data_IF_263195046114
#
_entry.id   IF_263195046114
#
_cell.length_a   1.000
_cell.length_b   1.000
_cell.length_c   1.000
_cell.angle_alpha   90.00
_cell.angle_beta   90.00
_cell.angle_gamma   90.00
#
_symmetry.space_group_name_H-M   'P 1'
#
loop_
_entity.id
_entity.type
_entity.pdbx_description
1 polymer ?
#
# COMPACT_ATOMS: atom_id res chain seq x y z
N UNK A 1 24.78 20.44 -40.65
CA UNK A 1 24.95 19.58 -41.45
C UNK A 1 25.59 18.20 -41.36
N UNK A 2 24.20 17.35 -41.75
CA UNK A 2 24.61 15.85 -41.43
C UNK A 2 23.32 15.29 -40.81
N UNK A 3 21.79 15.34 -41.43
CA UNK A 3 21.12 14.60 -41.69
C UNK A 3 21.30 13.07 -42.52
N UNK A 4 21.33 12.14 -40.90
CA UNK A 4 21.05 10.59 -41.69
C UNK A 4 19.82 10.48 -40.97
N UNK A 5 18.97 10.46 -42.36
CA UNK A 5 17.86 9.13 -42.43
C UNK A 5 17.57 7.63 -42.52
N UNK A 6 16.69 7.25 -41.06
CA UNK A 6 16.89 6.19 -41.09
C UNK A 6 15.59 5.57 -41.31
N UNK A 7 15.39 5.10 -43.02
CA UNK A 7 13.93 3.84 -43.58
C UNK A 7 14.35 2.54 -42.56
N UNK A 8 13.24 2.80 -41.74
CA UNK A 8 12.81 1.16 -41.23
C UNK A 8 11.64 0.41 -42.13
N UNK A 9 11.68 -0.60 -42.12
CA UNK A 9 11.02 -1.94 -43.28
C UNK A 9 9.69 -2.04 -42.44
N UNK A 10 8.32 -1.29 -43.81
CA UNK A 10 7.05 -1.60 -43.50
C UNK A 10 6.83 -2.93 -43.38
N UNK A 11 6.71 -3.81 -41.78
CA UNK A 11 6.03 -4.93 -42.48
C UNK A 11 4.15 -4.60 -42.35
N UNK A 12 3.81 -5.14 -43.34
CA UNK A 12 2.51 -5.37 -43.73
C UNK A 12 1.61 -6.35 -43.01
N UNK A 13 1.08 -6.03 -41.58
CA UNK A 13 0.52 -6.38 -40.82
C UNK A 13 -1.25 -6.12 -41.44
N UNK A 14 -2.09 -7.45 -41.91
CA UNK A 14 -3.21 -7.00 -42.66
C UNK A 14 -4.06 -6.55 -41.23
N UNK A 15 -4.14 -5.14 -41.11
CA UNK A 15 -5.11 -4.32 -39.88
C UNK A 15 -6.42 -4.88 -40.52
N UNK A 16 -7.07 -6.35 -39.79
CA UNK A 16 -9.06 -5.69 -39.78
C UNK A 16 -8.93 -4.77 -39.93
N UNK A 17 -9.87 -3.77 -40.56
CA UNK A 17 -10.35 -2.21 -40.43
C UNK A 17 -11.34 -2.66 -39.72
N UNK A 18 -11.51 -1.97 -38.47
CA UNK A 18 -12.52 -2.11 -37.39
C UNK A 18 -13.28 -0.42 -37.84
N UNK A 19 -13.74 0.07 -38.65
CA UNK A 19 -13.87 0.92 -39.41
C UNK A 19 -15.89 1.19 -39.19
N UNK A 20 -16.57 0.38 -38.80
CA UNK A 20 -17.91 0.26 -38.59
C UNK A 20 -17.83 1.11 -37.23
N UNK A 21 -17.10 1.08 -36.34
CA UNK A 21 -17.43 1.82 -35.01
C UNK A 21 -17.18 3.32 -34.77
N UNK A 22 -16.39 3.67 -35.88
CA UNK A 22 -16.74 5.37 -35.69
C UNK A 22 -17.56 6.68 -36.25
N UNK A 23 -18.18 5.55 -36.82
CA UNK A 23 -19.84 6.61 -37.29
C UNK A 23 -20.65 6.22 -36.24
N UNK A 24 -20.96 5.33 -35.27
CA UNK A 24 -21.71 4.97 -34.13
C UNK A 24 -20.84 5.88 -33.31
N UNK A 25 -20.01 6.17 -32.99
CA UNK A 25 -19.20 7.13 -32.02
C UNK A 25 -20.10 8.13 -32.33
N UNK A 26 -20.18 8.65 -33.27
CA UNK A 26 -19.92 10.44 -33.65
C UNK A 26 -21.95 10.34 -33.30
N UNK A 27 -22.84 9.13 -33.82
CA UNK A 27 -23.98 9.50 -33.42
C UNK A 27 -23.95 9.30 -31.99
N UNK A 28 -23.17 8.17 -31.21
CA UNK A 28 -23.67 8.63 -29.88
C UNK A 28 -23.32 9.74 -29.00
N UNK A 29 -21.93 10.43 -29.49
CA UNK A 29 -21.59 11.79 -28.99
C UNK A 29 -22.63 13.00 -29.36
N UNK A 30 -23.48 13.13 -30.51
CA UNK A 30 -24.55 13.88 -30.69
C UNK A 30 -25.98 13.85 -29.71
N UNK A 31 -26.00 12.48 -28.68
CA UNK A 31 -27.43 11.91 -27.65
C UNK A 31 -27.08 12.42 -26.36
N UNK A 32 -25.77 12.57 -26.35
CA UNK A 32 -25.34 13.08 -24.70
C UNK A 32 -25.02 14.48 -24.42
N UNK A 33 -25.84 15.21 -23.69
CA UNK A 33 -25.52 16.41 -22.70
C UNK A 33 -24.49 16.28 -22.36
N UNK A 34 -23.53 17.14 -22.21
CA UNK A 34 -22.26 17.57 -21.32
C UNK A 34 -22.99 17.88 -20.01
N UNK A 35 -22.88 17.66 -18.59
CA UNK A 35 -23.58 18.03 -17.37
C UNK A 35 -21.99 18.24 -16.70
N UNK A 36 -21.91 19.39 -16.04
CA UNK A 36 -21.06 19.79 -15.08
C UNK A 36 -21.69 19.44 -13.54
N UNK A 37 -21.21 18.84 -12.76
CA UNK A 37 -21.11 18.51 -11.56
C UNK A 37 -20.16 19.15 -10.81
N UNK A 38 -20.81 20.14 -9.62
CA UNK A 38 -19.97 20.27 -8.57
C UNK A 38 -19.71 19.51 -7.88
N UNK A 39 -18.56 19.40 -7.54
CA UNK A 39 -17.59 18.24 -6.61
C UNK A 39 -16.72 19.09 -5.66
N UNK A 40 -17.35 18.82 -4.11
CA UNK A 40 -15.90 19.83 -3.62
C UNK A 40 -14.45 18.66 -3.54
N UNK A 41 -13.65 19.40 -3.69
CA UNK A 41 -12.65 18.77 -3.59
C UNK A 41 -11.72 19.06 -1.81
N UNK A 42 -11.49 17.86 -1.25
CA UNK A 42 -11.11 17.99 0.12
C UNK A 42 -9.74 19.15 -0.14
N UNK A 43 -10.22 20.35 0.96
CA UNK A 43 -8.85 21.58 1.21
C UNK A 43 -7.60 20.60 1.89
N UNK A 44 -8.35 19.61 2.83
CA UNK A 44 -7.37 19.46 3.68
C UNK A 44 -6.10 18.26 3.17
N UNK A 45 -5.86 17.82 1.35
CA UNK A 45 -5.13 17.25 1.22
C UNK A 45 -4.14 18.18 0.99
N UNK A 46 -2.47 17.28 1.55
CA UNK A 46 -1.32 18.11 1.34
C UNK A 46 -0.99 17.66 -0.51
N UNK A 47 -0.37 18.84 -0.73
CA UNK A 47 0.08 18.87 -1.96
C UNK A 47 0.96 18.10 -2.25
N UNK A 48 1.65 17.50 -3.29
CA UNK A 48 2.98 17.12 -3.88
C UNK A 48 3.96 18.28 -3.83
N UNK A 49 5.13 18.13 -2.64
CA UNK A 49 6.01 19.69 -3.28
C UNK A 49 6.45 19.36 -4.89
N UNK A 50 6.70 20.77 -5.65
CA UNK A 50 7.04 20.74 -6.61
C UNK A 50 8.07 20.83 -6.47
N UNK A 51 9.27 20.18 -7.21
CA UNK A 51 10.48 19.81 -6.99
C UNK A 51 11.01 20.46 -8.68
N UNK A 52 12.12 21.56 -8.74
CA UNK A 52 12.35 21.95 -10.09
C UNK A 52 13.03 20.53 -10.97
N UNK A 53 12.93 20.49 -12.49
CA UNK A 53 13.45 19.24 -13.18
C UNK A 53 14.86 19.45 -13.29
N UNK A 54 15.44 20.00 -12.83
CA UNK A 54 16.98 20.48 -12.80
C UNK A 54 17.69 19.58 -10.91
N UNK A 55 16.88 19.64 -10.15
CA UNK A 55 16.61 19.41 -8.41
C UNK A 55 16.47 17.70 -9.55
N UNK A 56 15.71 17.41 -9.16
CA UNK A 56 15.03 16.01 -10.12
C UNK A 56 16.55 15.14 -10.37
N UNK A 57 17.13 15.80 -11.68
CA UNK A 57 17.75 15.28 -12.21
C UNK A 57 19.30 15.26 -11.72
N UNK A 58 19.78 16.09 -10.76
CA UNK A 58 20.78 15.96 -9.38
C UNK A 58 20.85 14.99 -8.48
N UNK A 59 19.44 15.31 -7.98
CA UNK A 59 18.73 13.80 -7.00
C UNK A 59 19.07 12.61 -7.72
N UNK A 60 18.50 12.25 -8.97
CA UNK A 60 18.74 10.85 -9.58
C UNK A 60 20.67 10.69 -9.75
N UNK A 61 21.21 11.23 -10.03
CA UNK A 61 22.80 11.55 -10.48
C UNK A 61 23.28 11.06 -8.89
N UNK A 62 23.48 11.80 -7.79
CA UNK A 62 23.42 11.27 -6.16
C UNK A 62 23.07 9.83 -5.60
N UNK A 63 21.78 9.59 -6.24
CA UNK A 63 21.84 8.10 -5.74
C UNK A 63 22.78 7.18 -5.53
N UNK A 64 23.66 7.15 -6.96
CA UNK A 64 24.29 6.19 -6.59
C UNK A 64 25.37 6.01 -5.71
N UNK A 65 25.74 7.29 -5.14
CA UNK A 65 26.39 8.15 -4.24
C UNK A 65 25.73 7.14 -2.56
N UNK A 66 24.31 7.35 -2.83
CA UNK A 66 23.68 6.91 -1.54
C UNK A 66 23.59 5.17 -1.54
N UNK A 67 23.18 4.75 -2.99
CA UNK A 67 22.90 3.53 -2.87
C UNK A 67 24.11 2.74 -3.72
N UNK A 68 24.89 2.08 -3.03
CA UNK A 68 26.49 1.53 -3.68
C UNK A 68 25.97 0.20 -4.50
N UNK A 69 26.70 -0.47 -5.07
CA UNK A 69 26.51 -1.09 -6.04
C UNK A 69 26.51 -2.63 -5.26
N UNK A 70 27.04 -2.72 -4.11
CA UNK A 70 27.32 -3.54 -3.46
C UNK A 70 25.86 -4.47 -2.58
N UNK A 71 24.42 -3.46 -2.76
CA UNK A 71 23.27 -3.42 -2.45
C UNK A 71 22.37 -4.22 -3.56
N UNK A 72 22.86 -3.75 -4.71
CA UNK A 72 21.63 -4.94 -5.83
C UNK A 72 22.09 -5.96 -5.85
N UNK A 73 23.80 -6.45 -6.21
CA UNK A 73 24.75 -7.77 -5.40
C UNK A 73 24.01 -8.75 -4.37
N UNK A 74 23.84 -8.01 -3.19
CA UNK A 74 23.05 -8.36 -2.09
C UNK A 74 21.40 -9.02 -2.39
N UNK A 75 20.88 -7.57 -2.95
CA UNK A 75 20.01 -8.31 -3.52
C UNK A 75 19.27 -9.47 -3.99
N UNK A 76 19.99 -9.55 -5.24
CA UNK A 76 19.96 -11.05 -6.04
C UNK A 76 20.60 -12.00 -5.26
N UNK A 77 21.42 -12.42 -4.62
CA UNK A 77 22.17 -13.59 -3.58
C UNK A 77 21.55 -13.74 -2.99
N UNK A 78 20.53 -12.85 -2.01
CA UNK A 78 19.37 -13.16 -1.43
C UNK A 78 18.26 -14.11 -2.09
N UNK A 79 17.97 -13.42 -3.14
CA UNK A 79 16.50 -13.98 -3.91
C UNK A 79 17.21 -15.08 -4.18
N UNK A 80 18.22 -15.69 -4.49
CA UNK A 80 18.73 -17.26 -4.91
C UNK A 80 18.84 -17.94 -3.90
N UNK A 81 19.17 -17.36 -2.81
CA UNK A 81 19.99 -18.69 -1.55
C UNK A 81 17.88 -18.30 -0.93
N UNK A 82 17.18 -17.69 -1.37
CA UNK A 82 15.62 -17.84 -0.94
C UNK A 82 15.09 -18.66 -2.09
N UNK A 83 15.36 -18.46 -3.22
CA UNK A 83 14.82 -19.55 -4.30
C UNK A 83 15.44 -21.00 -4.05
N UNK A 84 16.34 -21.74 -3.69
CA UNK A 84 16.99 -22.79 -3.40
C UNK A 84 17.06 -23.20 -1.97
N UNK A 85 16.54 -22.21 -1.05
CA UNK A 85 16.20 -22.67 0.45
C UNK A 85 14.42 -23.23 0.32
N UNK A 86 13.72 -22.25 -0.62
CA UNK A 86 12.24 -22.86 -0.50
C UNK A 86 12.33 -23.96 -1.66
N UNK A 87 13.01 -24.23 -3.04
CA UNK A 87 13.37 -25.40 -3.35
C UNK A 87 14.11 -26.58 -2.45
N UNK A 88 14.71 -26.54 -1.74
CA UNK A 88 14.82 -27.96 -0.57
C UNK A 88 13.95 -27.80 0.43
N UNK A 89 12.93 -26.82 0.77
CA UNK A 89 12.04 -27.50 1.43
C UNK A 89 10.89 -27.89 1.05
N UNK A 90 10.46 -27.75 -0.17
CA UNK A 90 10.08 -28.64 -1.34
C UNK A 90 10.01 -29.93 -1.54
N UNK A 91 11.68 -30.06 -1.79
CA UNK A 91 11.61 -31.52 -1.82
C UNK A 91 11.44 -31.90 -0.26
N UNK A 92 12.45 -31.93 0.91
CA UNK A 92 12.07 -31.87 1.87
C UNK A 92 10.63 -32.37 2.38
N UNK A 93 9.54 -31.56 1.84
CA UNK A 93 8.27 -31.70 2.28
C UNK A 93 7.80 -33.29 1.37
N UNK A 94 8.14 -33.12 0.32
CA UNK A 94 8.45 -34.07 -0.51
C UNK A 94 8.06 -35.50 -0.17
N UNK A 95 9.70 -35.82 0.30
CA UNK A 95 10.41 -36.39 0.91
C UNK A 95 9.48 -37.26 2.01
N UNK A 96 9.40 -36.41 3.14
CA UNK A 96 8.38 -36.53 4.17
C UNK A 96 6.91 -37.05 4.32
N UNK A 97 6.55 -36.62 2.65
CA UNK A 97 5.41 -37.19 2.25
C UNK A 97 5.75 -38.51 1.32
N UNK A 98 6.18 -38.95 1.26
CA UNK A 98 6.29 -39.98 0.22
C UNK A 98 6.54 -41.05 1.44
N UNK A 99 7.33 -40.62 2.22
CA UNK A 99 7.98 -41.61 3.45
C UNK A 99 6.92 -42.04 4.47
N UNK A 100 5.86 -40.79 4.66
CA UNK A 100 4.28 -41.45 5.79
C UNK A 100 3.34 -42.15 4.32
N UNK A 101 3.53 -42.05 3.15
CA UNK A 101 2.37 -42.52 2.22
C UNK A 101 2.83 -43.99 1.92
N UNK A 102 4.44 -43.98 2.26
CA UNK A 102 5.23 -45.90 2.08
C UNK A 102 5.03 -46.39 3.35
N UNK A 103 4.69 -45.41 4.68
CA UNK A 103 4.53 -46.33 6.14
C UNK A 103 3.16 -46.60 5.91
N UNK A 104 2.10 -46.09 5.81
CA UNK A 104 0.59 -46.28 5.45
C UNK A 104 0.24 -47.49 4.51
N UNK A 105 1.22 -47.33 3.63
CA UNK A 105 0.74 -48.68 2.44
C UNK A 105 1.80 -50.15 3.91
N UNK A 106 2.58 -49.77 4.25
CA UNK A 106 2.91 -51.08 4.88
C UNK A 106 1.98 -51.39 6.56
N UNK A 107 1.04 -50.42 7.02
CA UNK A 107 0.75 -50.90 7.94
C UNK A 107 -0.67 -51.23 7.45
N UNK A 108 -1.33 -51.30 6.07
CA UNK A 108 -1.94 -51.56 5.69
C UNK A 108 -2.11 -52.82 4.89
N UNK A 109 -0.80 -53.18 5.02
CA UNK A 109 -0.35 -54.68 4.90
C UNK A 109 -0.55 -56.03 5.26
N UNK A 110 -0.98 -55.59 6.62
CA UNK A 110 -0.92 -56.75 7.84
C UNK A 110 -2.18 -56.97 8.19
N UNK A 111 -2.99 -56.97 8.17
CA UNK A 111 -4.64 -57.39 8.51
C UNK A 111 -5.07 -58.61 7.20
N UNK A 112 -4.84 -59.43 8.10
CA UNK A 112 -5.45 -61.36 7.19
C UNK A 112 -6.40 -61.02 6.15
N UNK A 113 -6.28 -61.81 5.10
CA UNK A 113 -6.71 -61.95 3.76
C UNK A 113 -8.06 -62.85 4.11
N UNK A 114 -8.86 -62.50 4.29
CA UNK A 114 -10.51 -63.47 4.08
C UNK A 114 -11.45 -62.45 3.89
N UNK A 115 -11.78 -61.92 2.60
CA UNK A 115 -12.82 -62.52 1.83
C UNK A 115 -12.87 -61.79 0.60
N UNK A 116 -13.10 -62.28 -0.20
CA UNK A 116 -13.47 -62.20 -1.95
C UNK A 116 -14.05 -61.08 -2.58
N UNK A 117 -14.07 -60.70 -3.27
CA UNK A 117 -14.49 -60.03 -4.03
C UNK A 117 -13.62 -59.49 -5.65
N UNK A 118 -14.51 -59.09 -6.59
CA UNK A 118 -13.98 -59.84 -7.93
C UNK A 118 -13.23 -58.87 -8.82
N UNK A 119 -12.70 -59.35 -9.59
CA UNK A 119 -11.76 -58.70 -10.70
C UNK A 119 -12.53 -58.13 -11.90
N UNK A 120 -12.04 -56.91 -11.77
CA UNK A 120 -12.68 -55.81 -13.24
C UNK A 120 -10.91 -56.02 -13.87
N UNK A 121 -11.82 -56.42 -15.24
CA UNK A 121 -10.60 -56.86 -16.36
C UNK A 121 -9.75 -55.37 -16.42
N UNK A 122 -8.60 -55.08 -16.53
CA UNK A 122 -7.30 -53.96 -16.69
C UNK A 122 -7.11 -53.68 -17.98
N UNK A 123 -7.32 -52.75 -18.30
CA UNK A 123 -7.47 -51.88 -19.72
C UNK A 123 -6.40 -51.27 -19.70
N UNK A 124 -5.65 -51.41 -20.69
CA UNK A 124 -3.80 -50.75 -20.95
C UNK A 124 -3.89 -48.82 -20.65
N UNK A 125 -2.80 -49.40 -19.87
CA UNK A 125 -2.28 -47.70 -19.76
C UNK A 125 -0.80 -48.16 -19.62
N UNK A 126 0.18 -48.15 -20.90
CA UNK A 126 1.73 -47.97 -21.11
C UNK A 126 2.32 -47.05 -20.33
N UNK A 127 2.95 -48.06 -18.98
CA UNK A 127 4.23 -47.40 -18.70
C UNK A 127 5.70 -48.05 -18.98
N UNK A 128 5.58 -46.61 -19.73
CA UNK A 128 6.78 -46.40 -19.61
C UNK A 128 8.10 -46.54 -18.90
N UNK A 129 8.73 -47.92 -18.44
CA UNK A 129 9.32 -47.93 -17.49
C UNK A 129 10.46 -48.43 -17.83
N UNK A 130 11.54 -47.66 -17.93
CA UNK A 130 13.22 -48.17 -18.27
C UNK A 130 13.59 -46.69 -18.13
N UNK A 131 14.10 -46.34 -17.57
CA UNK A 131 15.56 -45.83 -16.75
C UNK A 131 15.69 -45.33 -15.32
N UNK A 132 15.83 -46.37 -14.68
CA UNK A 132 16.40 -46.35 -13.41
C UNK A 132 17.91 -46.08 -13.69
N UNK A 133 18.42 -44.81 -13.73
CA UNK A 133 19.41 -44.30 -13.42
C UNK A 133 19.97 -44.26 -12.45
N UNK A 134 20.80 -45.32 -12.25
CA UNK A 134 22.01 -44.87 -10.73
C UNK A 134 22.08 -43.28 -10.08
N UNK A 135 21.70 -42.55 -8.91
CA UNK A 135 22.05 -41.60 -8.92
C UNK A 135 22.94 -41.35 -8.73
N UNK A 136 24.03 -41.01 -9.60
CA UNK A 136 25.37 -40.63 -8.81
C UNK A 136 25.54 -39.93 -8.02
N UNK A 137 25.80 -40.39 -6.42
CA UNK A 137 26.29 -39.37 -5.61
C UNK A 137 27.46 -38.29 -5.78
N UNK A 138 26.75 -37.38 -6.48
CA UNK A 138 27.62 -36.54 -6.59
C UNK A 138 27.62 -35.48 -5.26
N UNK A 139 28.98 -35.42 -4.82
CA UNK A 139 29.12 -34.72 -2.96
C UNK A 139 27.67 -33.82 -2.78
N UNK A 140 27.09 -33.93 -2.04
CA UNK A 140 26.05 -32.90 -1.90
C UNK A 140 26.81 -31.48 -1.47
N UNK A 141 27.10 -30.41 -2.41
CA UNK A 141 27.39 -29.21 -2.61
C UNK A 141 27.06 -28.26 -1.43
N UNK A 142 28.51 -27.74 -0.69
CA UNK A 142 27.28 -27.38 0.67
C UNK A 142 26.51 -25.88 0.60
N UNK A 143 25.36 -25.94 1.36
CA UNK A 143 24.64 -25.09 1.45
C UNK A 143 24.99 -23.52 0.62
N UNK A 144 24.31 -23.20 0.59
CA UNK A 144 24.52 -21.61 -0.20
C UNK A 144 24.88 -20.43 1.29
N UNK A 145 25.75 -20.11 1.71
CA UNK A 145 25.97 -19.43 2.51
C UNK A 145 24.59 -18.43 2.20
N UNK A 146 24.52 -17.76 3.63
CA UNK A 146 23.56 -16.76 3.22
C UNK A 146 24.16 -15.49 3.59
N UNK A 147 24.26 -14.36 2.83
CA UNK A 147 25.21 -12.90 2.49
C UNK A 147 24.63 -12.57 3.50
N UNK A 148 26.07 -11.76 3.54
CA UNK A 148 25.69 -10.68 4.95
C UNK A 148 25.08 -9.56 4.76
N UNK A 149 23.91 -8.81 5.38
CA UNK A 149 23.62 -7.61 4.77
C UNK A 149 24.68 -6.62 4.84
N UNK A 150 24.74 -5.07 3.92
CA UNK A 150 24.89 -4.36 3.91
C UNK A 150 25.07 -3.64 4.96
N UNK A 151 26.19 -2.74 5.85
CA UNK A 151 25.47 -2.04 6.76
C UNK A 151 24.52 -0.92 6.27
N UNK A 152 24.88 -0.32 5.24
CA UNK A 152 24.36 0.48 4.24
C UNK A 152 23.00 0.15 4.67
N UNK A 153 22.46 -0.50 4.49
CA UNK A 153 21.49 -1.24 4.12
C UNK A 153 19.96 -1.11 4.96
N UNK A 154 20.67 -0.57 6.38
CA UNK A 154 20.57 -0.35 7.60
C UNK A 154 19.48 1.07 7.21
N UNK A 155 20.33 1.59 6.46
CA UNK A 155 19.98 3.28 6.99
C UNK A 155 18.93 3.40 5.97
N UNK A 156 18.30 2.27 4.83
CA UNK A 156 17.47 2.76 3.63
C UNK A 156 16.46 1.85 3.85
N UNK A 157 15.04 2.28 3.41
CA UNK A 157 13.60 1.54 3.80
C UNK A 157 13.71 1.60 1.74
N UNK A 158 13.11 0.37 1.35
CA UNK A 158 12.34 0.36 0.44
C UNK A 158 10.91 0.01 0.38
N UNK A 159 10.08 0.53 -0.06
CA UNK A 159 8.81 0.18 -0.75
C UNK A 159 7.82 1.15 0.38
N UNK A 160 6.19 0.98 0.10
CA UNK A 160 5.28 2.26 0.82
C UNK A 160 4.96 1.54 1.99
N UNK A 161 4.62 0.16 1.93
CA UNK A 161 4.12 0.15 2.87
C UNK A 161 5.34 -0.18 4.27
N UNK A 162 6.64 -0.25 4.15
CA UNK A 162 7.24 -0.50 5.52
C UNK A 162 8.00 1.22 5.38
N UNK A 163 7.92 2.25 4.86
CA UNK A 163 7.90 3.79 4.93
C UNK A 163 6.91 4.05 5.44
N UNK A 164 5.69 3.93 5.37
CA UNK A 164 4.63 4.34 6.19
C UNK A 164 4.62 3.54 7.87
N UNK A 165 4.32 2.49 7.87
CA UNK A 165 5.60 1.76 9.17
C UNK A 165 6.09 2.54 9.77
N UNK A 166 7.54 3.00 9.58
CA UNK A 166 8.09 3.80 9.94
C UNK A 166 7.83 5.34 10.75
N UNK A 167 7.15 5.86 9.26
CA UNK A 167 6.48 7.16 9.62
C UNK A 167 5.48 7.10 10.51
N UNK A 168 4.83 6.00 10.44
CA UNK A 168 3.76 5.76 11.68
C UNK A 168 4.40 5.66 13.31
N UNK A 169 5.65 4.94 13.42
CA UNK A 169 6.17 4.73 14.61
C UNK A 169 7.01 5.98 14.98
N UNK A 170 7.43 6.85 14.32
CA UNK A 170 8.19 8.09 14.86
C UNK A 170 7.02 9.08 14.54
N UNK A 171 5.84 9.05 14.46
CA UNK A 171 4.92 9.94 14.78
C UNK A 171 4.55 9.58 16.28
N UNK A 172 4.27 8.20 16.56
CA UNK A 172 3.99 7.73 17.82
C UNK A 172 5.11 8.11 18.99
N UNK A 173 6.00 7.59 18.85
CA UNK A 173 7.43 7.98 19.41
C UNK A 173 7.42 10.00 19.44
N UNK A 174 7.16 10.49 18.94
CA UNK A 174 6.93 11.78 18.99
C UNK A 174 5.81 12.47 19.74
N UNK A 175 4.54 11.87 19.83
CA UNK A 175 3.62 12.12 20.08
C UNK A 175 3.67 11.56 21.25
N UNK A 176 4.56 11.01 22.00
CA UNK A 176 4.68 10.48 23.67
C UNK A 176 5.70 11.32 24.11
N UNK A 177 6.68 11.58 23.33
CA UNK A 177 7.57 12.67 23.77
C UNK A 177 7.15 14.36 24.20
N UNK A 178 6.05 14.61 23.23
CA UNK A 178 5.48 15.95 23.18
C UNK A 178 4.29 15.67 24.79
N UNK A 179 3.57 14.75 24.79
CA UNK A 179 2.89 14.63 25.92
C UNK A 179 3.74 14.45 27.54
N UNK A 180 4.88 13.81 27.34
CA UNK A 180 5.97 13.69 28.40
C UNK A 180 6.38 14.97 28.50
N UNK A 181 6.90 16.10 27.57
CA UNK A 181 7.06 17.46 27.73
C UNK A 181 6.06 18.27 28.08
N UNK A 182 4.40 18.27 27.95
CA UNK A 182 3.94 18.78 28.19
C UNK A 182 3.50 18.20 29.82
N UNK A 183 3.16 17.66 30.44
CA UNK A 183 3.46 16.94 31.76
C UNK A 183 4.53 16.98 32.44
N UNK A 184 5.41 17.85 31.96
CA UNK A 184 6.42 18.06 32.89
C UNK A 184 6.51 19.37 33.32
N UNK A 185 6.04 20.25 32.12
CA UNK A 185 5.80 21.88 32.17
C UNK A 185 4.82 21.72 33.28
N UNK A 186 3.62 20.66 33.11
CA UNK A 186 2.97 21.09 34.30
C UNK A 186 3.41 20.65 35.80
N UNK A 187 4.65 20.38 35.96
CA UNK A 187 5.26 19.95 37.23
C UNK A 187 4.36 18.61 37.47
N UNK A 188 3.81 17.74 37.05
CA UNK A 188 3.59 15.90 37.02
C UNK A 188 4.88 15.24 36.75
N UNK A 189 6.32 15.75 36.92
CA UNK A 189 7.23 15.03 36.55
C UNK A 189 7.44 13.66 37.52
N UNK A 190 6.59 13.20 38.34
CA UNK A 190 6.86 12.22 39.11
C UNK A 190 6.40 10.80 38.64
N UNK A 191 5.44 10.97 37.30
CA UNK A 191 5.29 9.79 36.54
C UNK A 191 6.32 9.73 35.56
N UNK A 192 6.87 10.82 34.85
CA UNK A 192 8.08 10.64 33.63
C UNK A 192 9.27 10.14 34.18
N UNK A 193 9.78 10.31 35.19
CA UNK A 193 11.16 9.65 35.84
C UNK A 193 11.34 8.44 36.29
N UNK A 194 10.73 8.19 36.73
CA UNK A 194 10.24 6.19 36.82
C UNK A 194 9.95 6.21 35.88
N UNK A 195 11.55 4.98 34.92
CA UNK A 195 11.82 4.47 33.85
C UNK A 195 10.47 3.16 33.84
N UNK A 196 9.15 3.66 33.81
CA UNK A 196 8.06 2.41 33.85
C UNK A 196 8.09 1.97 32.29
N UNK A 197 8.20 0.48 32.26
CA UNK A 197 8.09 -0.27 30.49
C UNK A 197 6.95 0.12 30.15
N UNK A 198 7.12 1.07 28.90
CA UNK A 198 6.27 1.08 28.06
C UNK A 198 5.58 0.09 27.95
N UNK A 199 4.24 -0.67 28.42
CA UNK A 199 3.06 -1.34 28.27
C UNK A 199 2.19 -1.02 27.11
N UNK A 200 2.23 -0.88 25.67
CA UNK A 200 1.85 0.22 24.91
C UNK A 200 0.16 -0.54 25.03
N UNK A 201 -0.31 -1.22 25.89
CA UNK A 201 -1.81 -1.26 25.58
C UNK A 201 -2.56 -0.96 26.91
N UNK A 202 -2.33 0.38 27.95
CA UNK A 202 -2.71 0.79 29.12
C UNK A 202 -3.29 2.46 28.95
N UNK A 203 -3.18 2.52 27.82
CA UNK A 203 -3.49 4.28 27.52
C UNK A 203 -4.74 4.56 27.66
N UNK A 204 -5.62 3.79 28.59
CA UNK A 204 -7.16 4.22 28.44
C UNK A 204 -7.73 4.23 30.51
N UNK A 205 -7.34 5.18 31.04
CA UNK A 205 -8.34 5.09 32.14
C UNK A 205 -8.98 4.09 32.69
N UNK A 206 -9.82 4.00 31.51
CA UNK A 206 -11.31 2.95 31.74
C UNK A 206 -11.43 1.67 31.62
N UNK A 207 -10.31 0.84 31.67
CA UNK A 207 -10.11 -0.63 31.23
C UNK A 207 -10.35 -1.80 32.57
N UNK A 208 -11.02 -2.17 33.37
CA UNK A 208 -10.16 -2.66 34.51
C UNK A 208 -9.55 -3.63 34.00
N UNK A 209 -8.16 -4.05 34.80
CA UNK A 209 -6.80 -4.67 34.79
C UNK A 209 -7.14 -6.21 35.01
N UNK A 210 -7.94 -7.02 33.80
CA UNK A 210 -7.83 -8.91 34.49
C UNK A 210 -6.53 -9.06 34.29
N UNK A 211 -6.01 -9.37 35.79
CA UNK A 211 -5.13 -9.59 36.51
C UNK A 211 -4.54 -11.04 35.91
N UNK A 212 -4.64 -11.66 34.98
CA UNK A 212 -4.20 -13.62 34.60
C UNK A 212 -3.51 -13.93 33.31
N UNK A 213 -2.99 -12.87 32.32
CA UNK A 213 -2.52 -13.14 31.40
C UNK A 213 -1.02 -13.01 31.78
N UNK A 214 -0.46 -14.14 32.02
CA UNK A 214 0.66 -14.70 32.18
C UNK A 214 2.22 -14.21 31.10
N UNK A 215 2.62 -13.12 31.96
CA UNK A 215 3.43 -12.39 31.16
C UNK A 215 4.75 -13.39 30.86
N UNK A 216 5.04 -13.91 29.40
CA UNK A 216 6.07 -14.51 28.91
C UNK A 216 6.99 -13.05 28.35
N UNK A 217 8.07 -12.68 29.35
CA UNK A 217 9.10 -11.67 29.71
C UNK A 217 9.96 -11.68 28.02
N UNK A 218 9.28 -11.44 26.80
CA UNK A 218 10.13 -11.08 25.71
C UNK A 218 10.80 -9.26 26.15
N UNK A 219 12.19 -9.37 26.53
CA UNK A 219 12.29 -7.88 27.02
C UNK A 219 12.47 -7.05 25.22
N UNK A 220 10.91 -6.07 25.69
CA UNK A 220 11.31 -5.70 24.50
C UNK A 220 11.55 -4.30 24.19
N UNK A 221 12.71 -4.01 25.49
CA UNK A 221 13.81 -3.03 25.74
C UNK A 221 15.05 -3.28 24.68
N UNK A 222 15.72 -4.58 24.35
CA UNK A 222 16.54 -4.50 23.47
C UNK A 222 16.48 -4.86 22.03
N UNK A 223 15.16 -4.65 21.89
CA UNK A 223 14.86 -4.74 20.36
C UNK A 223 14.05 -3.77 19.97
N UNK A 224 13.94 -2.93 20.73
CA UNK A 224 13.85 -1.23 21.05
C UNK A 224 15.18 -0.40 20.40
N UNK A 225 16.34 -1.41 21.06
CA UNK A 225 17.65 -0.44 20.74
C UNK A 225 18.21 -0.80 19.16
N UNK A 226 17.46 -0.76 18.45
CA UNK A 226 17.72 -0.77 16.64
C UNK A 226 17.50 0.56 16.77
N UNK A 227 18.41 1.78 17.36
CA UNK A 227 18.38 3.20 16.56
C UNK A 227 16.98 3.08 15.89
N UNK A 228 15.75 3.74 15.62
CA UNK A 228 14.98 4.16 15.22
C UNK A 228 15.32 5.09 14.95
N UNK A 229 15.99 5.77 14.06
CA UNK A 229 16.39 6.93 12.99
C UNK A 229 15.46 7.36 12.26
N UNK A 230 14.64 8.52 12.46
CA UNK A 230 13.58 8.87 11.47
C UNK A 230 13.73 9.06 9.90
N UNK A 231 13.31 8.75 8.73
CA UNK A 231 13.76 8.54 8.08
C UNK A 231 13.91 10.20 7.73
N UNK A 232 14.88 11.13 7.18
CA UNK A 232 15.47 12.43 6.68
C UNK A 232 14.87 12.55 5.70
N UNK A 233 14.78 11.49 4.72
CA UNK A 233 14.33 11.94 2.79
C UNK A 233 13.72 10.90 2.66
N UNK A 234 12.20 10.94 1.92
CA UNK A 234 11.34 10.05 1.13
C UNK A 234 11.41 10.45 0.03
N UNK A 235 11.67 9.03 -0.89
CA UNK A 235 12.13 9.30 -2.70
C UNK A 235 11.21 8.98 -3.05
N UNK A 236 10.18 9.01 -3.99
CA UNK A 236 9.18 8.73 -4.62
C UNK A 236 8.84 9.18 -6.21
N UNK A 237 8.72 8.38 -6.93
CA UNK A 237 8.56 8.15 -8.52
C UNK A 237 7.40 8.24 -8.99
N UNK A 238 6.54 9.45 -8.79
CA UNK A 238 5.29 9.81 -8.77
C UNK A 238 4.60 9.42 -9.87
N UNK A 239 5.37 9.48 -11.26
CA UNK A 239 4.65 8.96 -12.59
C UNK A 239 4.42 7.98 -12.59
N UNK A 240 5.27 6.93 -12.10
CA UNK A 240 5.44 5.54 -12.77
C UNK A 240 4.74 4.41 -11.91
N UNK A 241 4.33 5.05 -10.95
CA UNK A 241 3.19 4.34 -10.01
C UNK A 241 1.57 4.28 -10.45
N UNK A 242 1.48 3.40 -10.81
CA UNK A 242 -0.42 2.83 -11.25
C UNK A 242 -1.24 1.93 -10.17
N UNK A 243 -1.93 2.34 -9.39
CA UNK A 243 -2.51 3.88 -9.48
C UNK A 243 -1.60 4.53 -8.56
N UNK A 244 -2.12 6.03 -8.44
CA UNK A 244 -1.22 6.68 -7.95
C UNK A 244 -1.64 7.04 -6.21
N UNK A 245 -2.67 6.47 -6.17
CA UNK A 245 -3.63 6.10 -4.73
C UNK A 245 -3.14 5.66 -3.81
N UNK A 246 -1.46 5.04 -4.11
CA UNK A 246 -1.03 3.88 -3.08
C UNK A 246 -0.39 4.94 -2.57
N UNK A 247 0.44 6.06 -3.10
CA UNK A 247 1.33 6.90 -2.53
C UNK A 247 0.88 8.32 -2.14
N UNK A 248 -0.24 8.61 -2.65
CA UNK A 248 -1.03 10.21 -1.50
C UNK A 248 -0.77 9.91 -0.60
N UNK A 249 -1.11 9.30 0.13
CA UNK A 249 -1.23 9.24 1.23
C UNK A 249 0.24 9.63 1.61
N UNK A 250 1.56 9.42 1.53
CA UNK A 250 3.42 9.71 2.12
C UNK A 250 3.29 11.08 2.54
N UNK A 251 2.55 12.16 1.30
CA UNK A 251 2.99 13.66 1.84
C UNK A 251 2.09 14.17 3.21
N UNK A 252 0.91 13.32 3.58
CA UNK A 252 0.21 13.69 4.72
C UNK A 252 0.74 12.99 5.81
N UNK A 253 1.45 11.79 5.69
CA UNK A 253 2.30 11.47 6.99
C UNK A 253 3.16 12.08 7.84
N UNK A 254 4.38 12.70 6.16
CA UNK A 254 5.13 13.66 6.29
C UNK A 254 4.77 14.69 6.96
N UNK A 255 3.71 15.47 6.71
CA UNK A 255 3.24 16.50 7.00
C UNK A 255 3.13 16.69 8.68
N UNK A 256 2.24 15.47 9.09
CA UNK A 256 1.83 15.60 10.27
C UNK A 256 3.22 15.47 10.94
N UNK A 257 4.18 14.82 10.52
CA UNK A 257 5.33 14.15 11.50
C UNK A 257 6.12 15.71 11.72
N UNK A 258 6.26 16.50 10.64
CA UNK A 258 6.97 18.16 10.82
C UNK A 258 5.76 18.65 11.06
N UNK A 259 5.05 18.91 11.50
CA UNK A 259 4.17 19.27 12.51
C UNK A 259 4.62 19.16 14.05
N UNK A 260 3.89 17.95 14.12
CA UNK A 260 4.77 17.48 15.28
C UNK A 260 6.16 18.00 16.31
N UNK A 261 7.16 17.81 14.95
CA UNK A 261 8.66 18.30 14.59
C UNK A 261 8.62 19.96 15.16
N UNK A 262 8.04 20.57 14.76
CA UNK A 262 7.65 21.95 15.49
C UNK A 262 7.26 22.08 16.58
N UNK A 263 6.15 21.47 16.93
CA UNK A 263 5.79 21.60 18.50
C UNK A 263 6.81 20.99 19.23
N UNK A 264 7.60 20.31 19.42
CA UNK A 264 8.27 19.74 19.79
C UNK A 264 9.69 20.62 19.97
N UNK A 265 10.03 21.57 18.98
CA UNK A 265 10.56 22.37 18.97
C UNK A 265 10.53 23.78 20.03
N UNK A 266 9.37 23.80 19.99
CA UNK A 266 8.50 25.18 20.67
C UNK A 266 8.56 24.90 21.97
N UNK A 267 8.29 23.55 21.78
CA UNK A 267 8.06 22.89 23.19
C UNK A 267 9.32 23.04 24.36
N UNK A 268 10.08 22.51 23.47
CA UNK A 268 11.59 22.04 23.86
C UNK A 268 12.20 23.55 24.31
N UNK A 269 11.54 24.94 22.91
CA UNK A 269 12.40 26.24 24.29
C UNK A 269 11.61 26.85 25.53
N UNK A 270 10.17 26.28 25.48
CA UNK A 270 9.73 26.67 26.59
C UNK A 270 10.52 25.66 28.35
N UNK A 271 10.61 24.74 27.70
CA UNK A 271 11.51 23.85 28.77
C UNK A 271 12.47 24.07 29.49
N UNK A 272 13.48 24.47 28.56
CA UNK A 272 14.67 25.15 28.57
C UNK A 272 14.93 26.76 29.38
N UNK A 273 13.40 27.43 29.34
CA UNK A 273 13.08 28.47 29.79
C UNK A 273 12.85 28.45 31.17
N UNK A 274 11.74 27.13 31.39
CA UNK A 274 11.04 26.97 32.61
C UNK A 274 11.89 26.14 33.65
N UNK A 275 12.89 24.84 33.03
CA UNK A 275 13.12 23.71 33.86
C UNK A 275 14.16 24.03 34.03
N UNK A 276 14.70 23.50 34.97
CA UNK A 276 16.72 22.99 35.43
C UNK A 276 17.10 22.02 34.48
N UNK A 277 18.24 22.26 34.27
CA UNK A 277 19.24 22.03 33.69
C UNK A 277 19.37 20.48 33.61
N UNK A 278 19.22 19.52 34.75
CA UNK A 278 19.25 18.29 35.36
C UNK A 278 17.84 17.69 34.43
N UNK A 279 16.59 18.01 34.53
CA UNK A 279 15.19 17.60 33.96
C UNK A 279 15.25 18.12 31.95
N UNK A 280 16.52 18.38 31.43
CA UNK A 280 16.54 18.78 30.47
C UNK A 280 16.30 17.56 29.24
N UNK A 281 17.12 16.32 29.93
CA UNK A 281 17.31 14.43 29.41
C UNK A 281 15.74 14.42 28.42
N UNK A 282 14.81 15.40 29.39
CA UNK A 282 13.34 14.67 28.61
C UNK A 282 13.03 15.03 26.76
N UNK A 283 13.40 15.95 26.49
CA UNK A 283 13.49 16.90 25.53
C UNK A 283 14.05 15.80 24.50
N UNK A 284 15.11 15.05 24.89
CA UNK A 284 15.77 14.06 23.90
C UNK A 284 16.75 14.45 22.64
N UNK A 285 17.15 13.81 21.75
CA UNK A 285 17.78 14.28 20.56
C UNK A 285 17.06 14.97 19.72
N UNK A 286 18.02 16.35 19.09
CA UNK A 286 16.69 17.04 17.83
C UNK A 286 16.27 16.22 16.77
N UNK A 287 15.17 16.18 16.80
CA UNK A 287 14.32 15.72 15.53
C UNK A 287 14.52 16.72 14.62
N UNK A 288 14.94 16.29 13.07
CA UNK A 288 15.13 17.11 11.86
C UNK A 288 13.70 16.56 11.32
N UNK A 289 13.08 18.01 10.07
CA UNK A 289 12.36 17.55 9.37
C UNK A 289 12.10 16.47 8.07
N UNK A 290 11.34 15.72 7.66
CA UNK A 290 11.38 14.87 6.78
C UNK A 290 11.15 15.49 5.46
N UNK A 291 11.94 15.31 4.56
CA UNK A 291 11.77 15.95 3.44
C UNK A 291 11.31 14.71 2.39
N UNK A 292 10.40 15.33 1.40
CA UNK A 292 9.65 14.43 0.62
C UNK A 292 10.22 14.66 -0.94
N UNK A 293 11.20 14.00 -1.32
CA UNK A 293 11.23 14.31 -2.85
C UNK A 293 10.16 13.39 -4.18
N UNK A 294 9.48 13.92 -4.71
CA UNK A 294 8.76 13.84 -6.04
C UNK A 294 9.70 13.62 -7.27
N UNK A 295 10.14 12.45 -7.36
CA UNK A 295 10.87 12.44 -8.45
C UNK A 295 9.66 11.99 -9.66
N UNK A 296 9.82 12.33 -11.05
CA UNK A 296 9.18 11.81 -12.59
C UNK A 296 9.26 10.30 -12.74
N UNK A 297 9.30 9.93 -13.86
CA UNK A 297 9.35 8.28 -14.49
C UNK A 297 10.95 7.77 -14.32
N UNK A 298 10.95 7.76 -13.22
CA UNK A 298 12.63 7.11 -12.97
C UNK A 298 12.37 6.00 -11.86
N UNK A 299 10.85 5.18 -12.14
CA UNK A 299 11.29 4.22 -10.86
C UNK A 299 11.95 2.71 -11.48
N UNK A 300 11.97 2.44 -12.94
CA UNK A 300 12.69 1.45 -13.17
C UNK A 300 14.64 1.70 -12.84
N UNK A 301 14.66 3.05 -13.04
CA UNK A 301 16.42 3.40 -12.44
C UNK A 301 17.00 3.05 -11.27
N UNK A 302 15.38 3.71 -10.33
CA UNK A 302 15.85 3.16 -9.10
C UNK A 302 15.78 1.65 -8.65
N UNK A 303 14.82 1.20 -9.48
CA UNK A 303 14.77 -0.30 -8.98
C UNK A 303 15.74 -0.65 -9.55
N UNK A 304 16.86 -0.92 -11.17
CA UNK A 304 18.29 -1.16 -11.41
C UNK A 304 19.14 -1.15 -10.62
N UNK A 305 19.43 0.25 -9.56
CA UNK A 305 20.10 0.59 -8.90
C UNK A 305 20.09 -0.74 -7.51
N UNK A 306 19.10 -0.32 -6.69
CA UNK A 306 18.49 -1.03 -5.47
C UNK A 306 18.74 -2.60 -6.22
N UNK A 307 18.68 -3.28 -7.24
CA UNK A 307 18.64 -4.45 -7.48
C UNK A 307 17.14 -5.38 -7.26
N UNK A 308 16.24 -4.34 -7.48
CA UNK A 308 14.73 -4.70 -6.85
C UNK A 308 13.92 -4.60 -8.44
N UNK A 309 12.96 -5.69 -8.59
CA UNK A 309 11.68 -5.63 -9.78
C UNK A 309 11.09 -4.23 -9.73
N UNK A 310 10.56 -3.70 -8.68
CA UNK A 310 10.08 -2.42 -8.63
C UNK A 310 10.15 -1.82 -7.79
N UNK A 311 10.67 -0.37 -7.40
CA UNK A 311 10.55 0.30 -5.72
C UNK A 311 9.87 1.49 -6.01
N UNK A 312 8.60 1.43 -4.90
CA UNK A 312 7.58 2.68 -5.65
C UNK A 312 7.81 3.85 -4.59
N UNK A 313 8.87 3.77 -3.44
CA UNK A 313 9.25 4.46 -2.37
C UNK A 313 10.39 4.02 -2.01
N UNK A 314 11.43 5.16 -1.94
CA UNK A 314 12.53 4.80 -0.84
C UNK A 314 12.93 5.90 0.34
N UNK A 315 13.35 5.55 1.53
CA UNK A 315 13.55 6.48 2.28
C UNK A 315 14.66 6.29 3.01
N UNK A 316 15.25 7.21 2.94
CA UNK A 316 16.63 7.39 3.44
C UNK A 316 16.63 8.15 5.00
N UNK A 317 17.61 7.16 6.40
CA UNK A 317 17.57 7.74 7.87
C UNK A 317 18.39 8.77 7.80
N UNK A 318 18.08 9.27 8.76
CA UNK A 318 19.06 10.37 9.72
C UNK A 318 20.30 10.31 9.49
N UNK A 319 20.85 8.71 9.68
CA UNK A 319 22.22 8.34 10.01
C UNK A 319 22.78 7.85 9.26
N UNK A 320 22.07 7.81 7.74
CA UNK A 320 23.03 7.45 6.68
C UNK A 320 24.28 8.54 6.73
N UNK A 321 25.65 8.37 6.07
CA UNK A 321 26.94 8.44 6.52
C UNK A 321 26.80 9.84 5.04
N UNK A 322 25.75 9.59 3.92
CA UNK A 322 26.21 10.61 2.66
C UNK A 322 24.68 11.50 2.89
N UNK A 323 24.46 11.20 3.88
CA UNK A 323 22.89 12.31 4.01
C UNK A 323 23.19 13.57 3.60
N UNK A 324 24.26 14.26 3.49
CA UNK A 324 24.66 16.08 3.80
C UNK A 324 24.87 15.99 2.33
N UNK A 325 24.71 15.11 0.94
CA UNK A 325 24.60 15.28 -0.09
C UNK A 325 23.18 16.19 -0.63
N UNK A 326 22.44 15.00 -0.16
CA UNK A 326 21.03 15.45 -0.20
C UNK A 326 20.45 17.00 0.17
N UNK A 327 21.15 16.78 1.55
CA UNK A 327 20.42 18.07 2.29
C UNK A 327 21.33 19.54 1.45
N UNK A 328 22.27 19.59 0.97
CA UNK A 328 23.01 20.30 0.02
C UNK A 328 21.68 20.55 -1.12
N UNK A 329 21.76 19.55 -1.91
CA UNK A 329 21.19 19.97 -3.33
C UNK A 329 19.23 19.95 -3.08
N UNK A 330 19.11 19.72 -1.70
CA UNK A 330 17.52 19.62 -1.79
C UNK A 330 17.48 21.01 -0.89
N UNK A 331 16.77 22.22 -1.26
CA UNK A 331 16.26 22.87 -0.21
C UNK A 331 14.81 22.76 1.34
N UNK A 332 15.27 23.23 1.95
CA UNK A 332 14.09 22.71 3.36
C UNK A 332 13.11 22.44 2.29
N UNK A 333 12.32 21.80 2.35
CA UNK A 333 11.19 20.91 1.63
C UNK A 333 10.09 21.99 2.89
N UNK A 334 9.64 22.88 2.21
CA UNK A 334 8.40 23.38 2.59
C UNK A 334 7.11 22.35 2.66
N UNK A 335 7.02 21.55 3.20
CA UNK A 335 5.49 20.49 3.35
C UNK A 335 4.95 21.13 4.54
N UNK A 336 3.93 22.08 3.89
CA UNK A 336 2.87 22.61 4.44
C UNK A 336 2.18 21.83 5.80
N UNK A 337 2.18 21.91 7.10
CA UNK A 337 1.59 21.19 7.99
C UNK A 337 0.10 20.67 8.01
N UNK A 338 -0.53 19.48 8.34
CA UNK A 338 -1.59 19.13 7.31
C UNK A 338 -2.57 19.91 8.36
N UNK A 339 -3.61 20.40 7.44
CA UNK A 339 -4.86 21.16 8.25
C UNK A 339 -5.64 20.70 9.37
N UNK A 340 -5.07 19.30 9.33
CA UNK A 340 -6.66 18.44 10.09
C UNK A 340 -6.23 18.38 11.61
N UNK A 341 -4.97 19.06 11.78
CA UNK A 341 -4.72 18.85 12.93
C UNK A 341 -4.83 20.26 14.01
N UNK A 342 -5.92 19.96 14.65
CA UNK A 342 -6.48 20.75 15.90
C UNK A 342 -5.40 20.05 16.65
N UNK A 343 -3.84 20.25 16.67
CA UNK A 343 -3.11 19.91 17.90
C UNK A 343 -3.33 21.38 18.76
N UNK A 344 -4.21 20.42 19.42
CA UNK A 344 -4.00 21.81 21.33
C UNK A 344 -2.80 21.72 21.15
N UNK A 345 -2.42 22.87 21.60
CA UNK A 345 -0.89 23.56 22.28
C UNK A 345 -0.17 23.04 22.97
N UNK A 346 -0.88 22.27 23.78
CA UNK A 346 -0.19 21.05 24.76
C UNK A 346 -1.10 20.19 24.76
N UNK A 347 -0.45 18.89 24.24
CA UNK A 347 -0.98 17.38 23.88
C UNK A 347 -0.65 17.08 25.47
N UNK A 348 -1.89 17.36 26.73
CA UNK A 348 -1.58 16.73 27.88
C UNK A 348 -2.39 15.50 27.97
N UNK A 349 -1.81 14.48 29.25
CA UNK A 349 -2.73 13.63 29.55
C UNK A 349 -4.10 13.75 30.53
N UNK A 350 -4.02 15.31 30.99
CA UNK A 350 -5.24 15.77 31.33
C UNK A 350 -5.74 17.29 30.22
N UNK A 351 -6.76 16.79 29.79
CA UNK A 351 -7.25 17.79 29.21
C UNK A 351 -7.98 18.52 30.20
N UNK A 352 -7.76 19.94 30.27
CA UNK A 352 -8.77 20.93 31.07
C UNK A 352 -9.24 21.76 30.11
N UNK A 353 -10.87 21.07 30.38
CA UNK A 353 -11.58 22.03 29.34
C UNK A 353 -12.26 23.11 30.81
N UNK A 354 -11.31 24.01 30.15
CA UNK A 354 -11.93 25.64 30.68
C UNK A 354 -13.12 26.24 29.68
N UNK A 355 -13.99 25.57 30.45
CA UNK A 355 -15.17 25.78 29.79
C UNK A 355 -15.46 27.63 30.44
N UNK A 356 -15.47 28.53 29.56
CA UNK A 356 -16.10 29.80 29.87
C UNK A 356 -17.39 29.94 30.43
N UNK A 357 -17.40 28.89 31.59
CA UNK A 357 -18.68 28.85 32.12
C UNK A 357 -18.38 30.29 33.37
N UNK A 358 -19.11 30.90 32.89
CA UNK A 358 -19.46 32.75 33.41
C UNK A 358 -19.48 32.07 35.15
N UNK A 359 -18.69 32.30 35.84
CA UNK A 359 -18.36 32.83 36.77
C UNK A 359 -18.72 33.87 37.01
N UNK A 360 -19.21 34.95 36.15
CA UNK A 360 -20.54 36.25 37.19
C UNK A 360 -21.46 35.10 37.61
N UNK A 361 -20.42 34.80 39.24
CA UNK A 361 -21.30 34.99 40.08
C UNK A 361 -22.58 36.20 40.03
N UNK A 362 -23.77 35.79 40.48
CA UNK A 362 -24.62 37.22 40.58
C UNK A 362 -23.86 37.65 41.68
N UNK A 363 -23.39 39.45 41.41
CA UNK A 363 -22.91 40.03 41.86
C UNK A 363 -23.66 40.31 43.75
N UNK A 364 -22.80 39.84 44.52
CA UNK A 364 -22.95 40.13 45.78
C UNK A 364 -22.74 41.81 46.05
N UNK A 365 -23.93 42.80 45.65
CA UNK A 365 -24.12 43.82 46.38
C UNK A 365 -23.84 44.11 47.83
N UNK A 366 -22.95 43.93 48.43
CA UNK A 366 -22.04 44.35 49.22
C UNK A 366 -21.39 45.66 49.41
N UNK A 367 -22.52 47.28 49.63
CA UNK A 367 -21.80 47.91 49.88
C UNK A 367 -21.30 48.06 51.21
N UNK A 368 -19.94 48.44 50.99
CA UNK A 368 -19.37 48.76 52.38
C UNK A 368 -18.28 50.17 52.23
N UNK A 369 -18.44 51.51 52.67
CA UNK A 369 -17.73 52.53 52.45
C UNK A 369 -16.62 52.37 53.30
N UNK A 370 -15.18 52.43 52.79
CA UNK A 370 -14.40 53.07 53.22
C UNK A 370 -12.98 51.47 53.42
N UNK A 371 -12.19 51.43 52.96
CA UNK A 371 -10.69 51.85 52.90
C UNK A 371 -9.87 52.30 51.69
N UNK A 372 -8.91 52.86 51.76
CA UNK A 372 -8.16 53.83 50.67
C UNK A 372 -6.91 53.00 50.92
N UNK A 373 -6.59 51.35 50.78
CA UNK A 373 -5.00 51.28 50.66
C UNK A 373 -4.94 51.08 49.19
N UNK A 374 -4.07 52.09 48.52
CA UNK A 374 -3.54 51.07 46.99
C UNK A 374 -2.87 50.01 47.06
N UNK A 375 -2.73 48.98 46.25
CA UNK A 375 -1.84 47.91 45.99
C UNK A 375 -1.90 47.90 44.50
N UNK A 376 -0.57 48.51 44.07
CA UNK A 376 0.14 48.16 42.67
C UNK A 376 0.21 46.67 42.18
N UNK A 377 -0.49 45.93 41.96
CA UNK A 377 -0.33 44.57 41.18
C UNK A 377 -0.73 44.48 39.89
N UNK A 378 0.34 45.10 39.33
CA UNK A 378 -0.03 44.59 37.20
C UNK A 378 0.14 42.99 37.23
N UNK A 379 -0.66 42.27 37.65
CA UNK A 379 -0.80 41.01 37.73
C UNK A 379 -1.86 40.74 35.87
N UNK A 380 -0.37 40.91 35.13
CA UNK A 380 -0.54 41.04 33.21
C UNK A 380 -1.52 39.76 33.57
N UNK A 381 -2.85 39.69 33.23
CA UNK A 381 -3.64 38.78 33.05
C UNK A 381 -3.51 37.77 31.62
N UNK A 382 -2.33 37.08 31.48
CA UNK A 382 -1.68 36.13 30.78
C UNK A 382 -2.87 35.40 30.31
N UNK A 383 -3.96 36.19 29.77
CA UNK A 383 -5.05 35.49 28.67
C UNK A 383 -4.21 34.35 27.90
N UNK A 384 -4.07 32.66 27.99
CA UNK A 384 -3.68 32.15 27.07
C UNK A 384 -3.58 32.81 25.90
N UNK A 385 -2.54 32.61 24.78
CA UNK A 385 -2.80 32.78 23.28
C UNK A 385 -3.28 31.89 23.32
N UNK A 386 -4.61 32.04 22.37
CA UNK A 386 -5.04 31.29 21.50
C UNK A 386 -4.29 31.19 20.53
N UNK A 387 -3.98 30.09 20.11
CA UNK A 387 -3.32 30.20 18.65
C UNK A 387 -3.97 30.20 17.45
N UNK A 388 -3.72 30.88 16.48
CA UNK A 388 -4.21 31.71 15.54
C UNK A 388 -5.22 30.27 14.38
N UNK A 389 -6.06 30.53 14.53
CA UNK A 389 -6.76 29.45 13.86
C UNK A 389 -6.79 29.61 12.49
N UNK A 390 -6.19 28.85 11.66
CA UNK A 390 -6.30 29.28 10.30
C UNK A 390 -7.03 28.23 9.16
N UNK A 391 -8.02 29.51 8.85
CA UNK A 391 -9.36 28.81 8.21
C UNK A 391 -8.96 28.98 6.22
N UNK A 392 -9.38 27.53 5.75
CA UNK A 392 -8.95 27.44 4.41
C UNK A 392 -10.27 27.48 3.92
N UNK A 393 -9.67 28.39 2.28
CA UNK A 393 -11.19 28.71 1.38
C UNK A 393 -11.61 27.27 0.91
N UNK A 394 -13.09 27.03 0.64
CA UNK A 394 -13.27 25.21 0.27
C UNK A 394 -13.10 25.48 -1.30
N UNK A 395 -12.49 24.49 -1.98
CA UNK A 395 -12.63 25.15 -3.56
C UNK A 395 -13.67 23.85 -3.90
N UNK A 396 -14.41 24.11 -4.77
CA UNK A 396 -15.56 22.93 -5.64
C UNK A 396 -15.11 23.46 -6.86
N UNK A 397 -15.06 21.92 -7.73
CA UNK A 397 -14.45 21.80 -8.99
C UNK A 397 -15.64 21.18 -9.70
N UNK A 398 -16.35 21.49 -11.19
CA UNK A 398 -16.67 21.30 -12.07
C UNK A 398 -16.38 19.67 -12.50
N UNK A 399 -16.73 18.60 -12.38
CA UNK A 399 -16.65 17.76 -12.86
C UNK A 399 -17.89 17.27 -14.21
N UNK A 400 -17.10 17.65 -15.59
CA UNK A 400 -17.84 16.98 -16.66
C UNK A 400 -18.32 15.75 -17.03
N UNK A 401 -19.60 15.45 -16.79
CA UNK A 401 -20.14 14.36 -16.90
C UNK A 401 -20.96 14.19 -17.94
N UNK A 402 -21.48 12.94 -19.30
CA UNK A 402 -22.25 12.68 -20.05
C UNK A 402 -23.28 12.79 -18.82
N UNK A 403 -24.80 12.73 -19.38
CA UNK A 403 -26.21 12.72 -19.13
C UNK A 403 -26.88 12.23 -20.43
N UNK A 404 -27.55 11.88 -20.93
CA UNK A 404 -28.18 11.04 -21.83
C UNK A 404 -29.31 11.77 -22.05
N UNK A 405 -29.40 13.15 -22.85
CA UNK A 405 -30.50 13.75 -23.89
C UNK A 405 -31.78 13.80 -23.54
N UNK A 406 -31.50 12.11 -24.17
CA UNK A 406 -32.70 11.49 -23.54
C UNK A 406 -33.18 10.44 -23.73
N UNK A 407 -33.78 9.51 -22.01
CA UNK A 407 -33.33 8.14 -21.98
C UNK A 407 -34.55 7.20 -22.76
N UNK A 408 -35.43 8.00 -23.57
CA UNK A 408 -36.29 7.63 -24.00
C UNK A 408 -36.03 7.06 -25.32
N UNK A 409 -35.30 8.05 -26.12
CA UNK A 409 -34.40 7.84 -27.62
C UNK A 409 -33.56 6.65 -27.16
N UNK A 410 -32.99 6.78 -26.51
CA UNK A 410 -31.72 5.44 -25.90
C UNK A 410 -32.39 4.09 -25.68
N UNK A 411 -34.01 4.22 -24.99
CA UNK A 411 -34.27 2.72 -24.90
C UNK A 411 -34.68 2.44 -26.26
N UNK A 412 -35.46 3.36 -26.86
CA UNK A 412 -35.86 2.88 -28.36
C UNK A 412 -35.06 2.75 -29.50
N UNK A 413 -33.81 3.27 -29.38
CA UNK A 413 -32.75 3.27 -30.35
C UNK A 413 -31.76 1.33 -29.93
N UNK A 414 -32.06 0.88 -28.20
CA UNK A 414 -31.87 0.02 -28.24
C UNK A 414 -32.57 -0.94 -28.38
N UNK A 415 -33.95 -0.91 -28.55
CA UNK A 415 -35.17 -2.01 -29.01
C UNK A 415 -34.71 -1.98 -30.35
N UNK A 416 -35.16 -0.64 -31.13
CA UNK A 416 -34.63 -1.31 -32.68
C UNK A 416 -33.36 -1.80 -32.71
N UNK A 417 -32.13 -1.86 -32.23
CA UNK A 417 -31.04 -2.73 -32.32
C UNK A 417 -30.92 -4.02 -31.87
N UNK A 418 -31.79 -4.44 -30.74
CA UNK A 418 -32.50 -5.64 -30.33
C UNK A 418 -33.00 -6.01 -31.26
N UNK A 419 -33.99 -6.04 -31.93
CA UNK A 419 -34.74 -5.89 -33.54
C UNK A 419 -34.07 -6.75 -34.42
N UNK A 420 -32.94 -5.62 -34.80
CA UNK A 420 -32.26 -5.62 -35.54
C UNK A 420 -31.71 -7.15 -35.37
N UNK A 421 -30.91 -6.98 -34.74
CA UNK A 421 -30.11 -8.23 -34.40
C UNK A 421 -30.56 -9.47 -34.06
N UNK A 422 -31.85 -9.50 -33.80
CA UNK A 422 -33.11 -10.69 -33.55
C UNK A 422 -33.07 -11.30 -35.68
N UNK A 423 -33.18 -10.24 -36.36
CA UNK A 423 -34.05 -10.57 -37.20
C UNK A 423 -32.64 -11.14 -37.89
N UNK A 424 -31.53 -10.90 -38.23
CA UNK A 424 -30.24 -11.11 -38.59
C UNK A 424 -29.63 -12.64 -38.09
N UNK A 425 -30.60 -13.08 -36.80
CA UNK A 425 -30.35 -13.93 -36.22
C UNK A 425 -31.21 -15.27 -36.57
N UNK A 426 -32.42 -14.52 -37.00
CA UNK A 426 -32.99 -15.43 -37.37
C UNK A 426 -33.23 -15.63 -39.06
N UNK A 427 -32.96 -14.49 -39.96
CA UNK A 427 -32.30 -14.91 -41.18
C UNK A 427 -31.30 -15.75 -41.08
N UNK A 428 -29.74 -15.72 -40.43
CA UNK A 428 -29.29 -16.85 -40.07
C UNK A 428 -29.59 -18.02 -39.92
N UNK A 429 -30.21 -18.29 -39.18
CA UNK A 429 -31.01 -19.41 -38.98
C UNK A 429 -31.91 -20.02 -39.87
N UNK A 430 -32.50 -18.71 -40.41
CA UNK A 430 -33.42 -19.65 -41.87
C UNK A 430 -32.60 -20.14 -43.48
N UNK A 431 -31.15 -19.55 -43.67
CA UNK A 431 -30.75 -20.12 -43.86
C UNK A 431 -29.34 -21.26 -44.00
N UNK A 432 -29.45 -21.70 -42.81
CA UNK A 432 -28.31 -22.72 -42.02
C UNK A 432 -29.89 -23.77 -42.35
N UNK A 433 -31.28 -23.31 -42.37
CA UNK A 433 -31.91 -24.74 -42.38
C UNK A 433 -31.87 -24.80 -44.54
N UNK A 434 -32.05 -24.09 -44.94
CA UNK A 434 -32.15 -24.24 -46.24
C UNK A 434 -31.15 -24.69 -46.48
N UNK A 435 -29.90 -24.48 -46.18
CA UNK A 435 -28.82 -25.05 -46.50
C UNK A 435 -28.91 -26.84 -46.42
N UNK A 436 -29.48 -26.45 -44.80
CA UNK A 436 -29.44 -28.50 -44.66
C UNK A 436 -30.90 -28.99 -45.74
N UNK A 437 -31.55 -28.12 -45.51
CA UNK A 437 -32.64 -29.17 -45.99
C UNK A 437 -32.00 -29.35 -47.85
N UNK A 438 -30.87 -28.04 -48.67
CA UNK A 438 -30.46 -28.31 -50.07
C UNK A 438 -29.66 -30.44 -49.86
N UNK A 439 -28.93 -29.95 -48.71
CA UNK A 439 -27.68 -30.80 -48.26
C UNK A 439 -28.73 -32.32 -47.87
N UNK A 440 -29.36 -32.29 -47.13
CA UNK A 440 -30.81 -33.67 -47.13
C UNK A 440 -31.28 -33.74 -48.31
N UNK A 441 -31.97 -32.86 -49.42
CA UNK A 441 -32.26 -33.64 -50.45
C UNK A 441 -31.10 -34.34 -51.58
N UNK A 442 -30.06 -33.46 -51.50
CA UNK A 442 -29.16 -34.32 -51.85
C UNK A 442 -28.52 -35.83 -51.05
N UNK A 443 -28.61 -36.17 -49.56
CA UNK A 443 -28.42 -36.90 -49.02
C UNK A 443 -29.57 -38.10 -49.10
N UNK A 444 -30.80 -37.52 -49.41
CA UNK A 444 -31.48 -38.20 -49.44
C UNK A 444 -31.58 -39.15 -51.27
N UNK A 445 -30.78 -38.76 -51.95
CA UNK A 445 -30.80 -39.41 -53.24
C UNK A 445 -29.29 -40.53 -52.70
N UNK A 446 -28.91 -40.52 -51.60
CA UNK A 446 -27.88 -41.44 -51.32
C UNK A 446 -27.96 -42.08 -50.97
N UNK A 447 -29.17 -41.88 -49.48
CA UNK A 447 -29.23 -42.49 -48.47
C UNK A 447 -30.35 -44.11 -49.19
N UNK A 448 -31.09 -43.39 -50.19
CA UNK A 448 -31.54 -44.48 -51.27
C UNK A 448 -30.58 -45.61 -51.22
N UNK A 449 -29.60 -45.90 -51.55
CA UNK A 449 -28.28 -46.76 -51.76
C UNK A 449 -28.03 -47.28 -50.94
N UNK A 450 -27.73 -46.56 -49.54
CA UNK A 450 -27.35 -46.96 -48.36
C UNK A 450 -28.45 -48.08 -47.08
N UNK A 451 -29.24 -48.09 -47.69
CA UNK A 451 -30.49 -48.55 -46.63
C UNK A 451 -30.45 -50.18 -46.40
N UNK A 452 -29.59 -50.59 -47.07
CA UNK A 452 -29.19 -52.11 -46.62
C UNK A 452 -28.24 -52.53 -45.68
N UNK A 453 -27.34 -51.64 -45.01
CA UNK A 453 -26.77 -52.34 -43.86
C UNK A 453 -26.39 -51.45 -42.54
N UNK A 454 -26.75 -51.73 -41.61
CA UNK A 454 -26.89 -51.30 -40.31
C UNK A 454 -27.76 -50.96 -39.35
N UNK A 455 -29.12 -52.15 -39.11
CA UNK A 455 -29.62 -52.29 -37.78
C UNK A 455 -28.26 -52.40 -36.91
N UNK A 456 -27.95 -52.02 -35.63
CA UNK A 456 -27.25 -52.16 -35.05
C UNK A 456 -26.76 -51.31 -33.97
N UNK A 457 -27.94 -51.31 -33.01
CA UNK A 457 -27.58 -50.87 -31.77
C UNK A 457 -27.02 -49.78 -30.57
N UNK A 458 -26.92 -48.92 -29.91
CA UNK A 458 -26.63 -48.53 -28.78
C UNK A 458 -27.48 -46.84 -28.64
N UNK A 459 -28.37 -47.64 -27.39
CA UNK A 459 -28.63 -46.71 -26.52
C UNK A 459 -27.80 -45.85 -25.59
N UNK A 460 -27.63 -44.45 -25.81
CA UNK A 460 -26.84 -43.93 -24.40
C UNK A 460 -27.34 -42.85 -23.96
N UNK A 461 -27.63 -43.03 -22.15
CA UNK A 461 -28.28 -43.05 -21.03
C UNK A 461 -27.79 -41.63 -21.53
N UNK A 462 -28.65 -40.00 -20.98
CA UNK A 462 -28.16 -39.10 -20.49
C UNK A 462 -27.83 -39.21 -19.01
N UNK A 463 -26.76 -37.94 -18.35
CA UNK A 463 -26.46 -38.03 -16.96
C UNK A 463 -27.34 -36.47 -17.05
N UNK A 464 -28.12 -36.31 -15.84
CA UNK A 464 -28.93 -36.00 -15.22
C UNK A 464 -27.72 -34.52 -14.74
N UNK A 465 -28.12 -33.10 -14.75
CA UNK A 465 -27.11 -31.87 -13.94
C UNK A 465 -27.46 -32.30 -12.82
N UNK A 466 -26.54 -32.04 -11.78
CA UNK A 466 -26.59 -31.34 -10.58
C UNK A 466 -26.83 -30.08 -10.45
N UNK A 467 -28.23 -29.54 -9.96
CA UNK A 467 -27.86 -27.92 -9.77
C UNK A 467 -27.24 -27.49 -8.27
N UNK A 468 -26.33 -26.76 -8.63
CA UNK A 468 -26.01 -26.27 -6.97
C UNK A 468 -25.63 -24.44 -7.41
#
# INVERSE_FOLDING_TARGET
>A
MTEQALKGPKASGKVLSNTKTRGEALDRARMDKQVVKAVMVSPLIVPWPSIPNHLQKAVLSSLPTLIPDSIPAYHVDRARCKHFNQAQRRKEKKRQKAAVDKQLEEENHGEDPRLSTPQRPNDNSFRDSQAIGKADDKPAHPPPKIPEAPDVLQHLIFGINETIKVLERSIDDLKLRLMLMADAINGNLQLATTSLPLNSNGLLPTAPSDSSARTQGISMTESLGARLYPPAFIIVPLLSISPQTLVSAIPQYCATYNALVYQWIQLGKIIETRMKKDQRTIIGEPREEIRVVALGDVELEIARMVGLRRVACTAVRSSHPDLKILSELLPKSALHPPRHQITLPHPTSNVRVHCAQRDRGPAQRGQGPGSSAAVPDEAHDMSPLIPEVHYTPLTIKGITTSAPVDGQARKAKRLEEVRARRKVVKERRRAMRLKEMKLGVKGLKVASNLKSKQNGKTRRSKPAASVA
#
